data_IF_206765167246
#
_entry.id   IF_206765167246
#
_cell.length_a   1.000
_cell.length_b   1.000
_cell.length_c   1.000
_cell.angle_alpha   90.00
_cell.angle_beta   90.00
_cell.angle_gamma   90.00
#
_symmetry.space_group_name_H-M   'P 1'
#
loop_
_entity.id
_entity.type
_entity.pdbx_description
1 polymer ?
#
# COMPACT_ATOMS: atom_id res chain seq x y z
N UNK A 1 -16.35 0.36 22.20
CA UNK A 1 -16.33 -1.40 21.61
C UNK A 1 -17.23 -1.75 20.71
N UNK A 2 -17.09 -1.33 19.37
CA UNK A 2 -17.54 -2.28 17.97
C UNK A 2 -17.16 -3.68 18.20
N UNK A 3 -18.35 -4.54 17.60
CA UNK A 3 -18.01 -6.04 17.01
C UNK A 3 -18.05 -5.97 15.79
N UNK A 4 -16.82 -6.22 15.05
CA UNK A 4 -17.16 -7.16 13.79
C UNK A 4 -17.02 -8.41 13.22
N UNK A 5 -18.23 -9.01 12.62
CA UNK A 5 -18.11 -10.58 12.58
C UNK A 5 -18.64 -10.55 10.48
N UNK A 6 -17.35 -11.55 10.35
CA UNK A 6 -17.11 -11.72 8.39
C UNK A 6 -17.07 -13.09 8.58
N UNK A 7 -17.87 -13.38 7.58
CA UNK A 7 -17.78 -14.75 7.20
C UNK A 7 -17.42 -15.06 5.51
N UNK A 8 -16.63 -15.28 5.35
CA UNK A 8 -15.53 -16.10 3.98
C UNK A 8 -16.02 -17.54 3.62
N UNK A 9 -16.76 -17.75 2.70
CA UNK A 9 -17.18 -18.99 2.11
C UNK A 9 -16.43 -19.19 0.87
N UNK A 10 -15.51 -19.46 0.58
CA UNK A 10 -14.73 -19.74 -0.87
C UNK A 10 -14.60 -21.55 -1.26
N UNK A 11 -15.16 -21.43 -2.66
CA UNK A 11 -15.06 -22.74 -2.84
C UNK A 11 -13.36 -23.08 -3.36
N UNK A 12 -13.37 -24.83 -3.09
CA UNK A 12 -11.89 -24.97 -3.46
C UNK A 12 -11.99 -26.32 -3.87
N UNK A 13 -10.97 -26.83 -4.85
CA UNK A 13 -10.92 -27.80 -5.48
C UNK A 13 -11.82 -29.24 -4.78
N UNK A 14 -12.34 -29.54 -6.40
CA UNK A 14 -13.39 -30.94 -6.07
C UNK A 14 -14.56 -30.42 -5.41
N UNK A 15 -15.18 -29.15 -5.63
CA UNK A 15 -16.12 -28.44 -5.20
C UNK A 15 -15.82 -28.78 -3.28
N UNK A 16 -14.99 -28.61 -2.85
CA UNK A 16 -14.80 -28.46 -1.60
C UNK A 16 -15.34 -27.22 -0.90
N UNK A 17 -15.64 -26.70 0.02
CA UNK A 17 -15.97 -25.60 0.84
C UNK A 17 -15.05 -25.57 1.83
N UNK A 18 -14.54 -24.10 1.99
CA UNK A 18 -13.69 -23.62 2.83
C UNK A 18 -14.63 -22.36 3.40
N UNK A 19 -14.82 -22.19 4.48
CA UNK A 19 -15.46 -21.34 5.72
C UNK A 19 -14.85 -20.62 6.60
N UNK A 20 -14.25 -19.39 6.37
CA UNK A 20 -13.71 -18.48 7.62
C UNK A 20 -14.49 -17.90 8.35
N UNK A 21 -15.08 -18.03 9.40
CA UNK A 21 -15.57 -16.88 10.45
C UNK A 21 -14.26 -16.08 11.36
N UNK A 22 -14.79 -15.00 11.54
CA UNK A 22 -13.81 -14.01 12.33
C UNK A 22 -14.88 -12.99 12.95
N UNK A 23 -14.14 -12.85 14.11
CA UNK A 23 -14.69 -11.77 15.03
C UNK A 23 -13.49 -11.19 15.38
N UNK A 24 -14.08 -9.66 15.69
CA UNK A 24 -13.00 -8.81 15.72
C UNK A 24 -14.00 -7.67 16.86
N UNK A 25 -13.53 -7.58 18.12
CA UNK A 25 -13.62 -6.37 19.07
C UNK A 25 -12.46 -5.37 18.86
N UNK A 26 -13.11 -4.14 18.10
CA UNK A 26 -12.20 -3.17 17.64
C UNK A 26 -12.98 -1.70 18.76
N UNK A 27 -12.06 -0.93 19.26
CA UNK A 27 -12.42 0.49 19.83
C UNK A 27 -12.08 0.98 18.48
N UNK A 28 -12.90 1.80 18.23
CA UNK A 28 -13.39 2.24 16.86
C UNK A 28 -12.10 3.71 17.43
N UNK A 29 -12.42 4.42 18.17
CA UNK A 29 -11.69 5.64 18.26
C UNK A 29 -10.36 5.12 18.12
N UNK A 30 -10.00 4.10 18.72
CA UNK A 30 -8.39 3.94 19.27
C UNK A 30 -7.53 2.86 17.53
N UNK A 31 -8.39 2.62 16.98
CA UNK A 31 -8.12 2.33 15.83
C UNK A 31 -8.08 3.50 14.59
N UNK A 32 -8.59 4.56 14.69
CA UNK A 32 -9.16 5.64 14.08
C UNK A 32 -8.11 6.79 14.29
N UNK A 33 -7.36 6.47 15.87
CA UNK A 33 -6.57 8.12 15.81
C UNK A 33 -5.46 7.80 15.38
N UNK A 34 -4.75 6.60 15.77
CA UNK A 34 -3.48 6.41 14.82
C UNK A 34 -3.14 6.29 12.87
N UNK A 35 -4.35 5.56 12.41
CA UNK A 35 -4.72 6.16 11.20
C UNK A 35 -4.91 7.94 10.39
N UNK A 36 -5.06 8.55 11.69
CA UNK A 36 -5.58 9.82 11.37
C UNK A 36 -4.17 10.73 11.43
N UNK A 37 -3.12 10.13 12.07
CA UNK A 37 -1.87 10.71 12.40
C UNK A 37 -0.87 10.63 11.04
N UNK A 38 -1.21 8.87 10.93
CA UNK A 38 -0.49 8.48 9.16
C UNK A 38 -0.67 9.24 8.21
N UNK A 39 -2.17 9.70 8.07
CA UNK A 39 -2.45 10.44 6.83
C UNK A 39 -2.30 11.66 6.84
N UNK A 40 -1.96 12.53 8.16
CA UNK A 40 -1.59 14.22 7.61
C UNK A 40 -0.15 14.02 7.91
N UNK A 41 0.66 12.98 8.73
CA UNK A 41 2.34 13.01 8.43
C UNK A 41 2.48 12.50 7.21
N UNK A 42 1.89 11.50 6.13
CA UNK A 42 2.46 11.45 4.75
C UNK A 42 1.90 12.18 3.80
N UNK A 43 0.63 12.76 4.17
CA UNK A 43 0.14 14.40 3.22
C UNK A 43 1.47 15.44 3.33
N UNK A 44 1.18 15.58 4.62
CA UNK A 44 2.31 16.88 4.77
C UNK A 44 3.88 16.21 4.07
N UNK A 45 4.11 14.85 4.05
CA UNK A 45 5.82 14.73 3.36
C UNK A 45 5.37 14.66 2.14
N UNK A 46 4.69 14.58 1.79
CA UNK A 46 3.73 14.41 -0.18
C UNK A 46 4.18 15.67 -0.75
N UNK A 47 3.82 17.07 0.34
CA UNK A 47 3.98 17.65 -0.28
C UNK A 47 5.92 18.53 -0.44
N UNK A 48 6.62 17.96 -0.13
CA UNK A 48 7.95 18.22 0.45
C UNK A 48 8.76 17.15 -0.71
N UNK A 49 8.22 16.57 -1.02
CA UNK A 49 8.63 15.24 -2.31
C UNK A 49 8.34 16.30 -3.73
N UNK A 50 9.44 16.43 -4.36
CA UNK A 50 9.64 16.75 -5.63
C UNK A 50 10.33 16.10 -6.98
N UNK A 51 9.54 15.58 -7.56
CA UNK A 51 10.13 14.99 -9.07
C UNK A 51 10.65 15.72 -10.04
N UNK A 52 11.91 14.82 -11.15
CA UNK A 52 11.85 15.40 -12.18
C UNK A 52 11.69 14.55 -13.06
N UNK A 53 11.09 14.99 -14.51
CA UNK A 53 10.92 14.39 -15.51
C UNK A 53 12.10 13.71 -16.41
N UNK A 54 12.86 12.94 -16.67
CA UNK A 54 14.09 12.73 -17.16
C UNK A 54 13.77 14.01 -18.80
N UNK A 55 14.52 14.61 -19.03
CA UNK A 55 14.27 15.70 -19.80
C UNK A 55 13.37 17.20 -19.82
N UNK A 56 12.95 17.14 -18.76
CA UNK A 56 12.26 18.46 -18.35
C UNK A 56 13.26 19.12 -17.58
N UNK A 57 12.86 20.23 -17.84
CA UNK A 57 13.47 21.33 -17.15
C UNK A 57 12.93 21.42 -15.82
N UNK A 58 12.08 21.62 -15.64
CA UNK A 58 11.22 21.94 -13.97
C UNK A 58 10.99 20.51 -13.23
N UNK A 59 11.15 20.83 -11.78
CA UNK A 59 10.51 19.66 -10.97
C UNK A 59 8.66 19.72 -11.06
N UNK A 60 8.31 18.82 -10.61
CA UNK A 60 7.13 18.30 -10.61
C UNK A 60 6.46 18.01 -9.30
N UNK A 61 5.69 18.91 -8.61
CA UNK A 61 5.11 17.56 -7.00
C UNK A 61 4.17 16.38 -7.78
N UNK A 62 3.49 15.63 -6.49
CA UNK A 62 2.61 14.70 -6.72
C UNK A 62 1.21 15.72 -7.11
N UNK A 63 0.39 14.76 -7.91
CA UNK A 63 -0.86 14.93 -8.38
C UNK A 63 -2.09 15.59 -6.81
N UNK A 64 -2.78 16.57 -7.58
CA UNK A 64 -4.09 17.27 -6.50
C UNK A 64 -4.60 15.74 -5.96
N UNK A 65 -4.49 14.86 -5.84
CA UNK A 65 -5.37 13.71 -5.28
C UNK A 65 -4.15 12.71 -5.26
N UNK A 66 -3.78 12.60 -3.98
CA UNK A 66 -2.67 11.90 -3.49
C UNK A 66 -3.54 10.46 -3.45
N UNK A 67 -2.82 9.75 -4.56
CA UNK A 67 -3.39 8.49 -4.18
C UNK A 67 -2.13 7.43 -3.17
N UNK A 68 -1.30 7.86 -3.15
CA UNK A 68 -0.32 7.62 -1.96
C UNK A 68 -1.29 7.29 -0.52
N UNK A 69 -2.26 7.57 -0.06
CA UNK A 69 -2.89 7.78 0.95
C UNK A 69 -4.31 6.89 0.98
N UNK A 70 -4.00 6.31 -0.34
CA UNK A 70 -5.11 4.70 -0.47
C UNK A 70 -5.17 4.14 0.78
N UNK A 71 -3.91 4.07 1.37
CA UNK A 71 -3.72 2.70 2.48
C UNK A 71 -4.56 2.45 3.75
N UNK A 72 -4.84 3.94 3.90
CA UNK A 72 -5.53 4.33 4.93
C UNK A 72 -7.65 4.56 4.86
N UNK A 73 -7.15 5.05 3.85
CA UNK A 73 -8.84 5.54 2.98
C UNK A 73 -9.47 3.69 2.18
N UNK A 74 -10.92 3.58 3.09
CA UNK A 74 -11.52 2.26 2.66
C UNK A 74 -11.87 2.77 1.38
N UNK A 75 -12.51 4.04 0.73
CA UNK A 75 -13.10 4.44 -0.64
C UNK A 75 -12.26 5.24 -1.36
N UNK A 76 -10.57 4.96 -1.74
CA UNK A 76 -9.38 6.24 -2.09
C UNK A 76 -9.93 6.61 -3.34
N UNK A 77 -9.66 7.68 -3.31
CA UNK A 77 -9.75 8.70 -4.26
C UNK A 77 -8.57 8.78 -5.98
N UNK A 78 -8.49 8.04 -6.74
CA UNK A 78 -7.67 8.23 -7.80
C UNK A 78 -7.97 9.34 -8.83
N UNK A 79 -6.66 9.90 -9.75
CA UNK A 79 -6.72 10.64 -10.18
C UNK A 79 -7.48 9.32 -11.69
N UNK A 80 -7.80 10.95 -12.58
CA UNK A 80 -8.74 10.34 -13.78
C UNK A 80 -8.30 9.48 -14.45
N UNK A 81 -8.94 8.78 -15.12
CA UNK A 81 -8.79 7.33 -16.00
C UNK A 81 -7.40 6.71 -15.20
N UNK A 82 -7.31 6.79 -13.79
CA UNK A 82 -6.39 5.99 -13.01
C UNK A 82 -7.18 4.50 -12.31
N UNK A 83 -6.87 3.19 -12.39
CA UNK A 83 -7.65 2.50 -11.80
C UNK A 83 -7.25 2.56 -10.14
N UNK A 84 -8.49 1.93 -8.97
CA UNK A 84 -8.84 1.81 -7.91
C UNK A 84 -8.04 0.28 -7.53
N UNK A 85 -6.73 0.66 -6.80
CA UNK A 85 -6.50 -0.70 -6.07
C UNK A 85 -6.62 -0.25 -4.79
N UNK A 86 -7.78 -1.67 -3.98
CA UNK A 86 -7.77 -1.78 -2.53
C UNK A 86 -6.84 -2.71 -2.11
N UNK A 87 -6.03 -3.71 -2.73
CA UNK A 87 -4.94 -4.44 -1.52
C UNK A 87 -4.39 -3.99 -1.02
N UNK A 88 -4.97 -3.92 0.52
CA UNK A 88 -4.06 -3.27 1.33
C UNK A 88 -2.58 -3.49 0.97
N UNK A 89 -2.18 -4.88 1.31
CA UNK A 89 -0.45 -5.39 0.71
C UNK A 89 0.42 -4.43 -0.55
N UNK A 90 -0.42 -4.12 -1.52
CA UNK A 90 -0.10 -3.37 -2.74
C UNK A 90 0.41 -2.01 -2.35
N UNK A 91 -0.69 -1.50 -1.84
CA UNK A 91 -0.65 -0.07 -0.97
C UNK A 91 0.34 0.07 -0.41
N UNK A 92 1.01 -0.46 0.48
CA UNK A 92 2.01 -0.70 1.65
C UNK A 92 2.95 -0.55 0.88
N UNK A 93 3.09 -1.91 0.01
CA UNK A 93 4.50 -1.76 -0.93
C UNK A 93 4.85 -0.97 -2.08
N UNK A 94 3.53 -0.27 -2.66
CA UNK A 94 3.74 1.00 -3.40
C UNK A 94 4.12 2.20 -2.02
N UNK A 95 3.78 2.54 -1.09
CA UNK A 95 4.29 3.76 -0.36
C UNK A 95 5.98 3.04 0.13
N UNK A 96 6.04 1.86 0.30
CA UNK A 96 7.61 1.76 1.10
C UNK A 96 8.45 1.78 -0.20
N UNK A 97 8.15 1.55 -1.66
CA UNK A 97 8.96 1.67 -2.58
C UNK A 97 8.80 3.45 -3.16
N UNK A 98 8.53 3.98 -2.44
CA UNK A 98 8.10 5.35 -2.76
C UNK A 98 9.14 5.99 -2.07
N UNK A 99 9.27 5.44 -0.63
CA UNK A 99 10.06 5.56 0.56
C UNK A 99 11.77 5.33 -0.01
N UNK A 100 11.77 4.17 -0.22
CA UNK A 100 12.81 3.77 -1.01
C UNK A 100 13.71 4.32 -1.70
N UNK A 101 12.57 5.02 -2.63
CA UNK A 101 13.19 5.96 -3.60
C UNK A 101 13.76 7.03 -3.32
N UNK A 102 13.35 7.90 -2.60
CA UNK A 102 13.55 8.83 -1.82
C UNK A 102 14.95 9.20 -1.18
N UNK A 103 15.20 7.75 -0.68
CA UNK A 103 16.94 7.56 -0.05
C UNK A 103 17.63 7.00 -0.97
N UNK A 104 17.52 6.65 -2.48
CA UNK A 104 18.14 5.98 -3.68
C UNK A 104 18.28 4.52 -3.89
N UNK A 105 17.56 3.81 -2.71
CA UNK A 105 17.49 2.60 -2.71
C UNK A 105 16.61 1.84 -4.00
N UNK A 106 16.71 0.92 -4.42
CA UNK A 106 16.02 0.10 -5.71
C UNK A 106 14.40 -0.37 -4.65
N UNK A 107 13.73 -0.60 -5.50
CA UNK A 107 12.30 -0.97 -5.13
C UNK A 107 12.34 -2.61 -4.75
N UNK A 108 11.89 -2.57 -3.75
CA UNK A 108 11.41 -3.96 -3.74
C UNK A 108 11.10 -5.00 -4.53
N UNK A 109 11.67 -6.12 -4.98
CA UNK A 109 10.60 -7.12 -5.69
C UNK A 109 11.04 -8.40 -5.28
N UNK A 110 11.24 -8.83 -4.04
CA UNK A 110 11.21 -10.38 -3.43
C UNK A 110 11.79 -11.36 -4.18
N UNK A 111 12.56 -11.06 -5.52
CA UNK A 111 12.91 -12.12 -6.51
C UNK A 111 14.48 -13.07 -5.21
N UNK A 112 15.22 -12.58 -4.74
CA UNK A 112 16.29 -13.12 -4.07
C UNK A 112 17.27 -14.11 -5.17
N UNK A 113 17.30 -13.57 -6.20
CA UNK A 113 17.89 -14.55 -7.24
C UNK A 113 19.27 -14.65 -6.46
N UNK A 114 20.35 -14.12 -5.81
CA UNK A 114 21.36 -14.44 -5.70
C UNK A 114 21.16 -16.10 -4.52
N UNK A 115 20.40 -16.40 -4.12
CA UNK A 115 20.34 -17.51 -3.34
C UNK A 115 19.61 -18.79 -4.53
N UNK A 116 19.14 -18.58 -5.23
CA UNK A 116 19.10 -19.23 -6.47
C UNK A 116 19.42 -19.60 -7.67
N UNK A 117 20.82 -19.10 -7.17
CA UNK A 117 21.86 -19.38 -8.44
C UNK A 117 22.39 -20.99 -8.01
N UNK A 118 22.78 -21.51 -8.89
CA UNK A 118 23.55 -23.18 -8.51
C UNK A 118 25.33 -22.70 -8.63
N UNK A 119 25.67 -21.70 -9.44
CA UNK A 119 26.98 -20.87 -8.86
C UNK A 119 27.22 -20.14 -7.84
N UNK A 120 27.38 -20.14 -7.06
CA UNK A 120 28.47 -18.97 -6.33
C UNK A 120 28.85 -18.34 -7.00
N UNK A 121 29.06 -16.84 -7.02
CA UNK A 121 29.82 -16.22 -7.55
C UNK A 121 31.24 -16.43 -6.17
N UNK A 122 32.72 -16.53 -7.15
CA UNK A 122 33.57 -16.65 -5.73
C UNK A 122 33.79 -15.68 -5.56
#
# INVERSE_FOLDING_TARGET
SKRAMDEYVSEIFMGGINTIALHNTCEDSLLATPIMLDLILVAEMATRISFKINGAEDEQSFHSVLSILSYWLKAPMVPEETPVVNALSQQRACLENIFRACVGLPPENHMTLEHKLVAKPQ
#
